data_IF_536595770775
#
_entry.id   IF_536595770775
#
_cell.length_a   1.000
_cell.length_b   1.000
_cell.length_c   1.000
_cell.angle_alpha   90.00
_cell.angle_beta   90.00
_cell.angle_gamma   90.00
#
_symmetry.space_group_name_H-M   'P 1'
#
loop_
_entity.id
_entity.type
_entity.pdbx_description
1 polymer ?
#
# COMPACT_ATOMS: atom_id res chain seq x y z
N UNK A 1 -7.54 -2.05 8.01
CA UNK A 1 -8.58 -2.66 7.05
C UNK A 1 -9.81 -2.86 7.25
N UNK A 2 -9.90 -3.75 8.13
CA UNK A 2 -11.38 -5.09 8.76
C UNK A 2 -12.44 -3.56 8.77
N UNK A 3 -11.93 -2.76 9.73
CA UNK A 3 -12.86 -1.80 9.91
C UNK A 3 -12.91 -0.92 8.38
N UNK A 4 -12.29 -0.45 7.50
CA UNK A 4 -12.61 -0.03 6.81
C UNK A 4 -13.38 -0.75 5.50
N UNK A 5 -13.30 -1.67 5.59
CA UNK A 5 -14.02 -2.84 4.96
C UNK A 5 -15.75 -2.81 6.09
N UNK A 6 -15.94 -2.86 6.94
CA UNK A 6 -17.21 -2.98 8.03
C UNK A 6 -18.27 -1.51 7.10
N UNK A 7 -17.47 -0.43 7.23
CA UNK A 7 -18.14 0.51 6.71
C UNK A 7 -18.58 1.01 5.52
N UNK A 8 -17.62 0.45 4.43
CA UNK A 8 -17.85 0.25 3.01
C UNK A 8 -19.09 0.09 2.76
N UNK A 9 -19.84 0.34 2.17
CA UNK A 9 -21.44 0.11 1.40
C UNK A 9 -21.15 -1.35 0.44
N UNK A 10 -21.87 -2.55 0.25
CA UNK A 10 -21.62 -2.98 -0.57
C UNK A 10 -21.16 -3.08 -2.18
N UNK A 11 -20.13 -3.75 -2.31
CA UNK A 11 -19.98 -3.50 -3.61
C UNK A 11 -18.69 -1.77 -3.83
N UNK A 12 -18.54 -1.37 -2.75
CA UNK A 12 -18.02 -0.48 -2.93
C UNK A 12 -16.07 -0.02 -2.88
N UNK A 13 -15.67 0.56 -2.86
CA UNK A 13 -14.37 0.93 -2.79
C UNK A 13 -13.42 1.18 -2.35
N UNK A 14 -12.36 0.76 -1.81
CA UNK A 14 -11.11 0.91 -0.87
C UNK A 14 -9.64 1.62 -1.92
N UNK A 15 -9.30 2.82 -2.11
CA UNK A 15 -8.38 3.46 -2.00
C UNK A 15 -6.73 3.77 -1.51
N UNK A 16 -6.17 3.25 -1.42
CA UNK A 16 -4.83 3.78 -0.21
C UNK A 16 -3.89 3.69 -1.02
N UNK A 17 -3.49 5.15 -0.64
CA UNK A 17 -2.02 5.78 -1.27
C UNK A 17 -0.52 5.93 -0.52
N UNK A 18 0.56 5.07 -0.60
CA UNK A 18 0.74 5.02 0.25
C UNK A 18 2.50 4.32 -0.19
N UNK A 19 3.66 4.27 0.37
CA UNK A 19 4.92 3.73 0.04
C UNK A 19 4.41 2.39 -0.49
N UNK A 20 4.91 2.20 -1.98
CA UNK A 20 4.21 0.60 -2.88
C UNK A 20 5.75 -0.02 -2.49
N UNK A 21 5.50 -1.38 -2.87
CA UNK A 21 7.09 -1.95 -3.60
C UNK A 21 8.01 -1.41 -4.42
N UNK A 22 9.11 -1.12 -3.32
CA UNK A 22 10.37 -0.81 -4.13
C UNK A 22 11.29 -1.90 -4.96
N UNK A 23 10.60 -1.81 -6.16
CA UNK A 23 11.48 -3.13 -6.82
C UNK A 23 12.55 -3.05 -7.51
N UNK A 24 13.33 -1.56 -7.38
CA UNK A 24 14.58 -1.38 -7.76
C UNK A 24 15.72 -1.41 -6.43
N UNK A 25 17.03 -1.50 -6.91
CA UNK A 25 17.69 -1.67 -5.60
C UNK A 25 18.29 -0.16 -5.13
N UNK A 26 18.41 1.07 -6.13
CA UNK A 26 18.75 1.84 -5.93
C UNK A 26 17.65 2.56 -5.00
N UNK A 27 16.29 2.57 -5.27
CA UNK A 27 15.28 2.98 -4.07
C UNK A 27 15.18 2.60 -2.95
N UNK A 28 15.31 1.33 -3.18
CA UNK A 28 15.42 0.46 -1.65
C UNK A 28 17.20 0.97 -0.69
N UNK A 29 17.98 1.71 -1.65
CA UNK A 29 18.89 2.27 -0.94
C UNK A 29 18.10 3.71 -0.55
N UNK A 30 17.72 4.76 -1.87
CA UNK A 30 17.11 6.23 -1.20
C UNK A 30 15.81 6.19 -0.20
N UNK A 31 14.94 4.68 -0.30
CA UNK A 31 13.82 5.18 1.32
C UNK A 31 14.82 4.49 2.30
N UNK A 32 15.85 3.60 2.35
CA UNK A 32 16.30 3.26 3.92
C UNK A 32 17.22 4.63 3.92
N UNK A 33 17.91 5.96 3.41
CA UNK A 33 18.57 6.77 3.44
C UNK A 33 17.73 7.63 3.84
N UNK A 34 15.97 7.92 3.61
CA UNK A 34 15.24 8.92 3.50
C UNK A 34 14.53 8.83 4.97
N UNK A 35 14.34 7.70 4.99
CA UNK A 35 12.81 7.29 6.15
C UNK A 35 13.27 7.51 7.38
N UNK A 36 15.13 7.44 7.44
CA UNK A 36 15.57 6.95 8.57
C UNK A 36 15.41 8.40 9.71
N UNK A 37 14.99 9.35 9.25
CA UNK A 37 14.52 10.58 9.90
C UNK A 37 13.29 11.11 10.25
N UNK A 38 12.49 10.45 9.84
CA UNK A 38 10.94 10.76 9.68
C UNK A 38 10.28 9.13 10.36
N UNK A 39 9.92 9.32 11.33
CA UNK A 39 8.87 8.50 12.23
C UNK A 39 8.77 6.74 11.65
N UNK A 40 9.78 6.17 11.85
CA UNK A 40 9.64 4.48 11.46
C UNK A 40 10.42 4.27 10.07
N UNK A 41 11.81 3.66 9.99
CA UNK A 41 11.79 2.37 9.53
C UNK A 41 10.99 0.77 9.20
N UNK A 42 10.21 0.96 10.38
CA UNK A 42 9.96 -0.50 11.18
C UNK A 42 8.64 -0.35 10.47
N UNK A 43 7.96 0.77 10.24
CA UNK A 43 6.17 0.77 9.91
C UNK A 43 6.32 0.79 9.18
N UNK A 44 7.33 1.65 7.92
CA UNK A 44 6.69 1.39 6.48
C UNK A 44 7.48 0.12 5.42
N UNK A 45 8.53 -0.32 6.23
CA UNK A 45 9.29 -1.45 5.63
C UNK A 45 8.43 -1.98 4.86
N UNK A 46 7.14 -3.03 5.90
CA UNK A 46 6.22 -3.82 5.13
C UNK A 46 5.54 -3.59 3.55
N UNK A 47 5.19 -2.19 3.78
CA UNK A 47 4.58 -1.61 2.60
C UNK A 47 5.74 -1.71 1.51
N UNK A 48 6.86 -0.94 1.73
CA UNK A 48 8.23 -1.23 1.15
C UNK A 48 8.65 -2.53 0.33
N UNK A 49 7.86 -3.76 0.94
CA UNK A 49 7.86 -5.09 0.68
C UNK A 49 6.65 -5.69 0.18
N UNK A 50 5.40 -4.64 -0.22
CA UNK A 50 4.34 -5.16 -1.29
C UNK A 50 3.29 -5.73 0.10
N UNK A 51 3.45 -5.59 1.18
CA UNK A 51 2.56 -6.85 1.65
C UNK A 51 1.05 -6.07 2.05
N UNK A 52 1.14 -4.85 1.86
CA UNK A 52 -0.45 -3.97 1.92
C UNK A 52 -1.72 -4.51 0.92
N UNK A 53 -1.33 -5.44 -0.24
CA UNK A 53 -2.02 -6.46 -1.42
C UNK A 53 -2.21 -6.80 -0.63
N UNK A 54 -1.69 -7.81 0.41
CA UNK A 54 -1.94 -9.10 1.41
C UNK A 54 -2.34 -8.90 2.00
N UNK A 55 -2.60 -8.04 2.60
CA UNK A 55 -3.28 -7.69 3.91
C UNK A 55 -4.85 -7.53 3.55
N UNK A 56 -4.98 -6.57 2.21
CA UNK A 56 -6.06 -5.81 1.53
C UNK A 56 -7.03 -7.55 1.31
N UNK A 57 -6.61 -8.86 1.03
CA UNK A 57 -6.93 -9.87 0.71
C UNK A 57 -7.24 -10.49 1.85
N UNK A 58 -6.57 -10.06 3.07
CA UNK A 58 -6.59 -11.19 4.04
C UNK A 58 -7.77 -10.54 4.68
N UNK A 59 -7.98 -9.31 4.86
CA UNK A 59 -9.33 -8.72 4.91
C UNK A 59 -10.66 -8.34 4.83
N UNK A 60 -10.76 -9.56 3.37
CA UNK A 60 -11.91 -9.82 2.46
C UNK A 60 -12.71 -8.71 1.60
N UNK A 61 -11.44 -8.30 0.90
CA UNK A 61 -11.54 -7.28 0.34
C UNK A 61 -10.90 -7.89 -1.31
N UNK A 62 -11.95 -7.62 -2.36
CA UNK A 62 -11.55 -8.21 -4.04
C UNK A 62 -10.85 -7.28 -5.01
N UNK A 63 -10.58 -7.59 -5.97
CA UNK A 63 -10.49 -6.88 -7.36
C UNK A 63 -9.26 -5.91 -6.72
N UNK A 64 -8.11 -6.53 -5.56
CA UNK A 64 -7.36 -5.87 -5.13
C UNK A 64 -6.03 -5.83 -6.27
N UNK A 65 -5.80 -4.54 -7.04
CA UNK A 65 -4.32 -4.13 -7.79
C UNK A 65 -3.89 -2.93 -7.32
N UNK A 66 -2.68 -2.44 -7.78
CA UNK A 66 -1.94 -1.72 -7.95
C UNK A 66 -2.47 -0.77 -9.15
N UNK A 67 -2.71 0.47 -9.25
CA UNK A 67 -3.54 1.43 -10.05
C UNK A 67 -1.96 2.10 -10.66
N UNK A 68 -1.10 2.81 -10.44
CA UNK A 68 -0.72 3.51 -10.46
C UNK A 68 0.66 3.81 -9.39
N UNK A 69 1.97 4.29 -10.00
CA UNK A 69 2.95 4.31 -9.04
C UNK A 69 3.99 5.33 -9.45
N UNK A 70 4.21 6.31 -8.68
CA UNK A 70 4.68 7.46 -8.52
C UNK A 70 6.11 7.86 -7.88
N UNK A 71 7.23 8.19 -8.63
CA UNK A 71 8.41 8.00 -7.77
C UNK A 71 8.78 8.80 -7.66
N UNK A 72 9.16 9.36 -6.31
CA UNK A 72 9.45 10.21 -5.15
C UNK A 72 10.83 10.32 -4.73
N UNK A 73 11.96 11.18 -4.81
CA UNK A 73 13.11 11.35 -4.01
C UNK A 73 13.05 10.45 -2.93
N UNK A 74 11.95 9.83 -2.05
CA UNK A 74 12.22 9.37 -0.62
C UNK A 74 11.66 8.00 -1.35
N UNK A 75 11.44 7.46 -2.39
CA UNK A 75 10.75 5.48 -2.43
C UNK A 75 9.89 6.06 -3.90
N UNK A 76 8.97 5.22 -3.99
CA UNK A 76 7.92 5.03 -4.79
C UNK A 76 6.36 5.41 -4.51
N UNK A 77 5.62 5.42 -4.08
CA UNK A 77 4.38 5.80 -3.79
C UNK A 77 3.49 4.99 -4.53
N UNK A 78 2.68 4.20 -4.26
CA UNK A 78 1.79 3.13 -5.04
C UNK A 78 0.29 4.02 -4.84
N UNK A 79 -0.80 3.91 -5.83
CA UNK A 79 -2.34 3.60 -5.55
C UNK A 79 -2.34 2.43 -5.76
N UNK A 80 -2.85 1.58 -4.49
CA UNK A 80 -3.86 0.59 -4.58
C UNK A 80 -5.44 0.41 -4.30
N UNK A 81 -6.48 -0.03 -5.40
CA UNK A 81 -7.74 -0.03 -5.43
C UNK A 81 -8.06 -1.87 -4.15
N UNK A 82 -8.87 -1.74 -3.89
CA UNK A 82 -9.51 -2.67 -3.51
C UNK A 82 -11.46 -2.77 -3.58
N UNK A 83 -11.95 -3.63 -3.52
CA UNK A 83 -13.28 -3.72 -3.90
C UNK A 83 -13.47 -4.41 -2.91
N UNK A 84 -15.11 -4.09 -1.27
CA UNK A 84 -15.82 -4.84 -0.53
C UNK A 84 -16.65 -5.95 -2.10
N UNK A 85 -17.07 -7.03 -1.27
CA UNK A 85 -17.82 -8.14 -2.36
C UNK A 85 -19.09 -7.36 -2.27
N UNK A 86 -19.84 -7.01 -3.59
CA UNK A 86 -21.19 -6.77 -3.90
C UNK A 86 -21.87 -8.54 -3.40
N UNK A 87 -23.25 -8.27 -2.74
CA UNK A 87 -24.03 -9.44 -1.73
C UNK A 87 -23.42 -11.06 -3.27
#
# INVERSE_FOLDING_TARGET
LREARQVLAPGGKLYVTDYGEQRSRLMRLLFRLTIQQLDGVQDTQPNADGLLPVLMREAGFCDVRELETFRTPTGAIAIIEARKPGT
#
